data_IF_165297171929
#
_entry.id   IF_165297171929
#
_cell.length_a   1.000
_cell.length_b   1.000
_cell.length_c   1.000
_cell.angle_alpha   90.00
_cell.angle_beta   90.00
_cell.angle_gamma   90.00
#
_symmetry.space_group_name_H-M   'P 1'
#
loop_
_entity.id
_entity.type
_entity.pdbx_description
1 polymer ?
#
# COMPACT_ATOMS: atom_id res chain seq x y z
N UNK A 1 -18.66 18.21 6.91
CA UNK A 1 -18.27 18.67 5.56
C UNK A 1 -16.70 19.08 5.54
N UNK A 2 -16.17 17.84 4.45
CA UNK A 2 -14.35 18.22 4.34
C UNK A 2 -14.50 18.83 3.12
N UNK A 3 -14.14 19.80 2.94
CA UNK A 3 -14.00 20.60 1.63
C UNK A 3 -12.49 20.19 1.38
N UNK A 4 -12.68 18.91 0.57
CA UNK A 4 -11.02 18.58 -0.54
C UNK A 4 -10.78 20.06 -1.31
N UNK A 5 -9.46 20.43 -1.08
CA UNK A 5 -8.84 21.47 -1.93
C UNK A 5 -9.05 21.02 -3.31
N UNK A 6 -9.55 21.52 -4.10
CA UNK A 6 -8.95 21.67 -5.44
C UNK A 6 -7.62 21.49 -5.75
N UNK A 7 -6.95 20.37 -6.06
CA UNK A 7 -5.75 20.07 -6.88
C UNK A 7 -6.18 19.76 -8.27
N UNK A 8 -5.82 20.63 -9.34
CA UNK A 8 -6.84 20.69 -10.47
C UNK A 8 -7.50 19.17 -11.27
N UNK A 9 -8.44 19.07 -11.66
CA UNK A 9 -9.18 18.00 -12.32
C UNK A 9 -8.28 16.94 -12.80
N UNK A 10 -8.12 16.04 -11.84
CA UNK A 10 -7.32 14.99 -12.29
C UNK A 10 -8.50 13.52 -12.47
N UNK A 11 -9.03 13.03 -13.39
CA UNK A 11 -9.71 11.88 -13.07
C UNK A 11 -9.00 11.23 -12.10
N UNK A 12 -10.18 10.82 -11.19
CA UNK A 12 -10.02 9.82 -9.79
C UNK A 12 -9.06 9.06 -10.00
N UNK A 13 -7.97 8.79 -9.61
CA UNK A 13 -6.81 7.50 -10.15
C UNK A 13 -7.26 6.51 -9.54
N UNK A 14 -7.90 5.64 -10.46
CA UNK A 14 -8.82 4.16 -9.75
C UNK A 14 -8.02 3.13 -8.95
N UNK A 15 -8.32 3.35 -7.48
CA UNK A 15 -7.56 2.19 -6.72
C UNK A 15 -7.29 0.57 -7.45
N UNK A 16 -5.82 0.34 -7.31
CA UNK A 16 -6.16 -0.64 -8.22
C UNK A 16 -6.19 -1.70 -6.98
N UNK A 17 -7.65 -2.86 -7.18
CA UNK A 17 -8.06 -3.12 -6.64
C UNK A 17 -8.20 -4.99 -7.26
N UNK A 18 -8.48 -6.14 -6.30
CA UNK A 18 -8.62 -7.52 -6.57
C UNK A 18 -8.98 -8.00 -8.25
N UNK A 19 -9.58 -7.20 -8.97
CA UNK A 19 -10.06 -7.43 -10.39
C UNK A 19 -9.11 -7.12 -11.17
N UNK A 20 -8.72 -5.79 -10.80
CA UNK A 20 -7.06 -5.22 -11.56
C UNK A 20 -5.75 -6.45 -11.16
N UNK A 21 -5.59 -6.70 -9.75
CA UNK A 21 -4.37 -7.29 -9.44
C UNK A 21 -4.98 -9.04 -9.89
N UNK A 22 -5.99 -9.74 -10.18
CA UNK A 22 -5.64 -11.04 -10.14
C UNK A 22 -6.22 -10.95 -12.10
N UNK A 23 -6.18 -9.90 -12.86
CA UNK A 23 -6.15 -10.09 -14.53
C UNK A 23 -4.82 -9.48 -14.47
N UNK A 24 -4.01 -9.07 -13.75
CA UNK A 24 -3.22 -8.20 -14.56
C UNK A 24 -1.61 -9.10 -14.54
N UNK A 25 -0.96 -8.97 -15.55
CA UNK A 25 0.54 -9.64 -15.72
C UNK A 25 1.23 -10.01 -14.39
N UNK A 26 1.99 -10.73 -14.08
CA UNK A 26 2.90 -10.45 -13.07
C UNK A 26 4.43 -9.74 -13.05
N UNK A 27 4.38 -8.83 -14.04
CA UNK A 27 5.71 -7.78 -14.18
C UNK A 27 4.70 -6.53 -13.91
N UNK A 28 3.44 -6.22 -13.95
CA UNK A 28 2.23 -5.29 -13.92
C UNK A 28 2.69 -4.79 -12.40
N UNK A 29 2.02 -6.29 -11.57
CA UNK A 29 1.98 -6.35 -10.16
C UNK A 29 3.11 -5.62 -9.57
N UNK A 30 4.44 -6.73 -10.33
CA UNK A 30 5.81 -6.00 -9.32
C UNK A 30 6.07 -4.39 -9.66
N UNK A 31 5.73 -4.04 -10.54
CA UNK A 31 5.96 -2.50 -10.66
C UNK A 31 4.92 -1.70 -9.87
N UNK A 32 3.71 -1.96 -10.01
CA UNK A 32 2.84 -1.58 -8.68
C UNK A 32 3.38 -1.26 -7.58
N UNK A 33 3.73 -2.21 -6.80
CA UNK A 33 4.37 -2.20 -6.00
C UNK A 33 6.19 -1.41 -5.51
N UNK A 34 6.74 -1.75 -6.41
CA UNK A 34 7.98 -0.95 -6.64
C UNK A 34 7.47 0.77 -6.36
N UNK A 35 6.82 0.89 -7.54
CA UNK A 35 6.08 2.48 -7.38
C UNK A 35 5.73 2.84 -6.06
N UNK A 36 4.54 2.03 -5.08
CA UNK A 36 3.83 1.98 -4.22
C UNK A 36 5.34 2.12 -2.87
N UNK A 37 6.18 1.35 -2.97
CA UNK A 37 7.64 1.73 -1.98
C UNK A 37 8.48 2.54 -2.34
N UNK A 38 8.29 3.07 -3.44
CA UNK A 38 9.38 4.26 -3.77
C UNK A 38 8.74 5.77 -2.86
N UNK A 39 7.49 5.55 -3.47
CA UNK A 39 6.25 6.42 -2.68
C UNK A 39 6.52 6.82 -1.29
N UNK A 40 5.96 5.72 -0.43
CA UNK A 40 6.63 5.51 1.01
C UNK A 40 8.39 6.06 1.35
N UNK A 41 9.09 5.22 0.73
CA UNK A 41 9.95 5.72 0.88
C UNK A 41 10.67 6.99 1.27
N UNK A 42 10.16 7.59 -0.28
CA UNK A 42 10.11 9.36 -0.32
C UNK A 42 9.57 10.09 0.84
N UNK A 43 8.15 9.88 0.92
CA UNK A 43 7.48 10.27 2.52
C UNK A 43 8.20 9.90 3.69
N UNK A 44 8.71 8.73 4.09
CA UNK A 44 9.93 8.88 4.95
C UNK A 44 11.04 9.33 5.43
N UNK A 45 11.71 10.10 4.89
CA UNK A 45 12.73 10.66 4.15
C UNK A 45 12.50 12.03 4.70
N UNK A 46 10.97 12.45 3.90
CA UNK A 46 10.96 13.82 3.67
C UNK A 46 10.42 13.78 5.52
N UNK A 47 9.46 13.05 6.00
CA UNK A 47 9.41 13.59 7.21
C UNK A 47 10.64 12.95 8.54
N UNK A 48 11.61 12.50 8.07
CA UNK A 48 12.86 12.03 8.91
C UNK A 48 13.67 13.51 8.72
N UNK A 49 13.45 14.65 7.58
CA UNK A 49 14.04 15.63 7.76
C UNK A 49 13.31 16.62 7.89
N UNK A 50 12.19 16.46 8.39
CA UNK A 50 11.19 17.54 8.53
C UNK A 50 9.79 17.05 10.05
N UNK A 51 11.02 17.06 11.17
CA UNK A 51 10.01 16.61 12.30
C UNK A 51 8.84 17.13 12.65
N UNK A 52 8.28 18.46 12.04
CA UNK A 52 7.04 19.75 12.48
C UNK A 52 5.93 19.04 11.22
N UNK A 53 6.66 18.32 10.37
CA UNK A 53 6.02 17.77 9.47
C UNK A 53 5.27 16.79 9.79
N UNK A 54 4.13 17.47 10.81
CA UNK A 54 2.56 16.60 11.54
C UNK A 54 2.24 15.74 11.31
N UNK A 55 2.16 15.13 9.73
CA UNK A 55 1.35 14.73 8.82
C UNK A 55 1.22 13.31 8.82
N UNK A 56 0.24 12.79 9.24
CA UNK A 56 -0.22 11.20 9.56
C UNK A 56 0.92 9.72 9.20
N UNK A 57 1.19 9.36 10.47
CA UNK A 57 2.50 8.81 10.59
C UNK A 57 2.39 7.02 9.82
N UNK A 58 1.22 7.46 8.18
CA UNK A 58 0.98 6.35 7.70
C UNK A 58 2.65 5.61 7.31
N UNK A 59 3.20 5.78 6.35
CA UNK A 59 3.98 5.53 5.80
C UNK A 59 5.27 4.99 6.89
N UNK A 60 5.84 5.70 8.04
CA UNK A 60 6.49 5.43 9.08
C UNK A 60 6.20 3.83 9.33
N UNK A 61 4.68 3.46 9.84
CA UNK A 61 3.70 2.33 10.20
C UNK A 61 3.75 1.55 9.08
N UNK A 62 3.81 1.79 7.51
CA UNK A 62 3.84 0.78 6.09
C UNK A 62 5.45 0.11 6.94
N UNK A 63 6.54 0.74 6.65
CA UNK A 63 7.73 0.91 7.09
C UNK A 63 8.47 0.03 7.99
N UNK A 64 7.47 0.05 9.08
CA UNK A 64 7.71 -0.62 10.13
C UNK A 64 6.86 -2.10 10.08
N UNK A 65 6.03 -1.87 9.90
CA UNK A 65 4.93 -3.22 10.05
C UNK A 65 5.53 -3.98 8.73
N UNK A 66 6.02 -3.55 7.76
CA UNK A 66 6.46 -4.54 6.59
C UNK A 66 8.16 -4.85 6.62
N UNK A 67 8.37 -4.53 8.09
CA UNK A 67 9.92 -4.85 8.47
C UNK A 67 10.12 -6.91 7.85
N UNK A 68 10.77 -7.13 7.21
CA UNK A 68 10.91 -8.23 7.30
C UNK A 68 10.30 -9.10 5.65
N UNK A 69 9.62 -8.02 5.51
CA UNK A 69 8.90 -8.57 4.06
C UNK A 69 9.88 -7.98 2.80
N UNK A 70 10.20 -9.00 1.93
CA UNK A 70 10.42 -8.76 0.62
C UNK A 70 9.45 -8.63 -0.81
N UNK A 71 9.85 -8.05 -1.74
CA UNK A 71 8.70 -7.46 -2.61
C UNK A 71 8.08 -8.71 -3.51
N UNK A 72 9.08 -10.14 -3.61
CA UNK A 72 8.49 -11.10 -3.92
C UNK A 72 7.56 -11.60 -2.89
N UNK A 73 8.12 -11.86 -1.54
CA UNK A 73 7.08 -12.01 -0.15
C UNK A 73 5.41 -11.33 -0.35
N UNK A 74 5.77 -10.10 -0.84
CA UNK A 74 4.43 -9.13 -0.69
C UNK A 74 3.38 -9.70 -2.01
N UNK A 75 4.06 -9.77 -3.63
CA UNK A 75 3.59 -10.79 -4.50
C UNK A 75 2.94 -11.47 -4.09
N UNK A 76 2.89 -12.43 -3.42
CA UNK A 76 2.99 -13.90 -3.41
C UNK A 76 1.79 -13.72 -2.16
N UNK A 77 1.90 -12.92 -0.86
CA UNK A 77 1.08 -12.76 -0.04
C UNK A 77 -0.27 -12.20 -0.65
N UNK A 78 -0.40 -11.10 -1.39
CA UNK A 78 -1.41 -10.99 -2.37
C UNK A 78 -2.20 -11.61 -3.22
N UNK A 79 -1.35 -11.91 -4.32
CA UNK A 79 -1.81 -13.24 -5.03
C UNK A 79 -2.33 -14.22 -3.80
N UNK A 80 -2.03 -14.71 -2.81
CA UNK A 80 -2.75 -16.04 -2.14
C UNK A 80 -3.78 -15.18 -1.20
N UNK A 81 -4.03 -13.95 -1.27
CA UNK A 81 -4.82 -13.68 -0.42
C UNK A 81 -5.82 -13.56 -1.27
N UNK A 82 -6.00 -13.01 -2.53
CA UNK A 82 -7.24 -12.65 -3.63
C UNK A 82 -7.10 -14.12 -3.66
N UNK A 83 -7.00 -15.19 -4.10
CA UNK A 83 -7.11 -16.29 -4.54
C UNK A 83 -8.24 -17.15 -3.55
N UNK A 84 -7.57 -16.85 -2.01
CA UNK A 84 -8.37 -17.32 -1.33
C UNK A 84 -10.17 -16.36 -0.57
N UNK A 85 -9.96 -15.33 -1.20
CA UNK A 85 -11.02 -14.07 -0.95
C UNK A 85 -11.61 -13.65 -2.64
N UNK A 86 -11.70 -14.68 -3.42
CA UNK A 86 -13.06 -14.86 -4.70
C UNK A 86 -14.07 -13.71 -4.77
N UNK A 87 -14.82 -13.62 -3.38
CA UNK A 87 -15.70 -12.51 -3.51
C UNK A 87 -15.47 -11.37 -3.01
N UNK A 88 -13.90 -10.99 -2.77
CA UNK A 88 -13.73 -9.71 -2.29
C UNK A 88 -12.80 -9.13 -3.39
N UNK A 89 -12.70 -8.94 -4.78
CA UNK A 89 -12.09 -8.47 -5.35
C UNK A 89 -12.21 -6.88 -5.51
N UNK A 90 -13.57 -6.60 -4.88
CA UNK A 90 -13.39 -4.92 -5.17
C UNK A 90 -12.43 -4.04 -3.79
N UNK A 91 -11.96 -5.31 -2.93
CA UNK A 91 -11.13 -4.45 -1.70
C UNK A 91 -9.91 -3.99 -2.63
N UNK A 92 -9.36 -2.61 -2.30
CA UNK A 92 -7.80 -2.36 -3.04
C UNK A 92 -6.74 -3.09 -2.71
N UNK A 93 -5.45 -2.64 -3.13
CA UNK A 93 -4.62 -3.93 -2.97
C UNK A 93 -3.44 -3.28 -1.61
N UNK A 94 -3.52 -1.90 -1.99
CA UNK A 94 -3.32 -0.84 -0.73
C UNK A 94 -3.87 -0.89 0.46
N UNK A 95 -5.10 -1.67 0.42
CA UNK A 95 -5.82 -1.63 2.05
C UNK A 95 -5.55 -3.23 2.19
N UNK A 96 -5.27 -3.72 1.32
CA UNK A 96 -5.65 -5.29 1.64
C UNK A 96 -4.03 -5.51 2.03
N UNK A 97 -2.67 -5.02 1.88
CA UNK A 97 -1.39 -4.71 2.15
C UNK A 97 -1.42 -4.60 3.48
N UNK A 98 -2.17 -2.86 4.04
CA UNK A 98 -2.34 -2.84 5.56
C UNK A 98 -3.11 -3.53 6.38
N UNK A 99 -4.14 -3.89 6.25
CA UNK A 99 -4.58 -4.87 6.87
C UNK A 99 -3.87 -6.62 7.08
N UNK A 100 -3.57 -6.72 5.86
CA UNK A 100 -3.04 -8.24 5.97
C UNK A 100 -1.23 -8.99 6.58
N UNK A 101 -0.80 -7.17 5.90
CA UNK A 101 0.69 -7.67 6.29
C UNK A 101 1.34 -6.15 7.51
N UNK A 102 0.81 -4.79 6.92
CA UNK A 102 1.05 -3.76 7.87
C UNK A 102 0.75 -4.12 9.19
N UNK A 103 -0.37 -4.29 10.12
CA UNK A 103 -0.87 -4.52 10.62
C UNK A 103 -0.44 -5.53 11.80
N UNK A 104 -0.49 -6.61 11.12
CA UNK A 104 -0.09 -7.90 11.61
C UNK A 104 1.64 -7.80 11.94
N UNK A 105 2.63 -7.34 11.30
CA UNK A 105 3.70 -6.97 11.23
C UNK A 105 4.08 -5.86 12.85
N UNK A 106 3.10 -4.54 12.82
CA UNK A 106 2.81 -3.94 13.76
C UNK A 106 2.84 -4.79 15.24
N UNK A 107 1.97 -5.41 15.24
CA UNK A 107 1.72 -5.77 16.60
C UNK A 107 3.09 -6.90 17.07
N UNK A 108 3.71 -7.66 16.20
CA UNK A 108 4.58 -8.45 16.06
C UNK A 108 6.19 -7.67 17.11
N UNK A 109 5.82 -6.62 16.48
CA UNK A 109 7.11 -5.31 16.35
C UNK A 109 7.01 -4.92 18.13
N UNK A 110 5.79 -5.15 19.01
CA UNK A 110 5.45 -4.64 20.23
C UNK A 110 6.44 -4.69 21.32
#
# INVERSE_FOLDING_TARGET
>A
MLSAGTVGATEEVPLVNGTHWTTSAPEVKKAYLVGLSNAILVDVAYQADNPKATMSDFSPKVAKGMKGHTLDTTLAAIDNWYAAHPDQLQRPVVETIWFEMVVPGLNKSK
#
